data_IF_651678699758
#
_entry.id   IF_651678699758
#
_cell.length_a   1.000
_cell.length_b   1.000
_cell.length_c   1.000
_cell.angle_alpha   90.00
_cell.angle_beta   90.00
_cell.angle_gamma   90.00
#
_symmetry.space_group_name_H-M   'P 1'
#
loop_
_entity.id
_entity.type
_entity.pdbx_description
1 polymer ?
#
# COMPACT_ATOMS: atom_id res chain seq x y z
N UNK A 1 2.69 8.70 -13.36
CA UNK A 1 1.23 8.77 -13.55
C UNK A 1 0.73 10.48 -13.15
N UNK A 2 0.02 10.86 -14.10
CA UNK A 2 -0.42 12.28 -13.57
C UNK A 2 -1.30 12.23 -13.03
N UNK A 3 -1.42 13.24 -11.58
CA UNK A 3 -2.74 12.94 -10.64
C UNK A 3 -3.86 13.36 -11.06
N UNK A 4 -4.52 13.25 -12.03
CA UNK A 4 -5.93 13.43 -12.57
C UNK A 4 -6.91 13.93 -11.47
N UNK A 5 -7.21 13.49 -10.68
CA UNK A 5 -8.22 13.61 -9.61
C UNK A 5 -7.68 14.81 -8.81
N UNK A 6 -6.94 15.04 -8.45
CA UNK A 6 -6.07 16.41 -7.49
C UNK A 6 -5.93 17.64 -8.83
N UNK A 7 -5.64 17.18 -10.25
CA UNK A 7 -5.81 18.61 -10.76
C UNK A 7 -7.19 18.99 -11.16
N UNK A 8 -8.12 18.11 -11.50
CA UNK A 8 -9.35 18.33 -11.80
C UNK A 8 -10.31 18.81 -10.42
N UNK A 9 -10.22 18.43 -9.04
CA UNK A 9 -10.85 19.06 -7.99
C UNK A 9 -10.26 20.34 -7.65
N UNK A 10 -8.83 20.83 -8.03
CA UNK A 10 -8.14 21.77 -7.82
C UNK A 10 -8.73 22.86 -9.08
N UNK A 11 -8.76 22.40 -10.06
CA UNK A 11 -9.74 23.62 -11.54
C UNK A 11 -10.79 23.63 -10.97
N UNK A 12 -11.88 22.84 -10.33
CA UNK A 12 -13.40 22.59 -9.94
C UNK A 12 -13.05 24.37 -8.50
N UNK A 13 -12.40 23.73 -7.83
CA UNK A 13 -12.75 24.79 -6.52
C UNK A 13 -12.06 25.96 -6.93
N UNK A 14 -11.39 26.38 -8.07
CA UNK A 14 -10.87 27.40 -8.51
C UNK A 14 -9.51 27.72 -7.87
N UNK A 15 -8.98 26.89 -7.19
CA UNK A 15 -7.12 27.15 -6.80
C UNK A 15 -6.14 27.33 -8.05
N UNK A 16 -5.20 28.31 -8.10
CA UNK A 16 -4.01 27.97 -8.89
C UNK A 16 -3.03 27.05 -8.27
N UNK A 17 -2.28 26.69 -8.89
CA UNK A 17 -0.73 25.89 -8.52
C UNK A 17 0.09 26.75 -7.83
N UNK A 18 0.02 28.42 -7.96
CA UNK A 18 0.84 28.99 -7.15
C UNK A 18 -0.14 28.82 -5.62
N UNK A 19 -1.82 29.30 -5.22
CA UNK A 19 -1.90 29.18 -4.26
C UNK A 19 -1.80 27.77 -3.46
N UNK A 20 -1.62 26.77 -4.15
CA UNK A 20 -1.57 25.30 -3.39
C UNK A 20 -0.34 25.58 -2.79
N UNK A 21 0.61 26.10 -4.12
CA UNK A 21 1.72 26.07 -3.55
C UNK A 21 2.34 26.92 -2.05
N UNK A 22 1.74 27.93 -2.01
CA UNK A 22 1.86 29.07 -1.03
C UNK A 22 1.27 28.22 0.54
N UNK A 23 -0.12 27.75 0.35
CA UNK A 23 -0.29 27.27 1.70
C UNK A 23 0.34 26.29 1.60
N UNK A 24 0.99 24.96 1.35
CA UNK A 24 1.92 24.06 1.69
C UNK A 24 3.03 24.67 1.66
N UNK A 25 3.93 25.84 1.82
CA UNK A 25 4.99 26.49 1.88
C UNK A 25 5.96 25.77 1.29
N UNK A 26 5.74 25.57 -0.54
CA UNK A 26 6.39 25.43 -1.38
C UNK A 26 6.82 25.97 -2.24
N UNK A 27 7.84 25.67 -3.16
CA UNK A 27 7.51 26.36 -4.91
C UNK A 27 6.47 25.77 -5.76
N UNK A 28 6.09 26.91 -6.50
CA UNK A 28 5.23 26.34 -7.62
C UNK A 28 5.75 25.30 -8.64
N UNK A 29 7.00 25.15 -9.02
CA UNK A 29 7.49 24.05 -9.59
C UNK A 29 7.71 22.66 -8.63
N UNK A 30 8.01 23.10 -7.91
CA UNK A 30 7.64 21.66 -6.58
C UNK A 30 6.37 21.35 -6.48
N UNK A 31 5.11 21.46 -6.86
CA UNK A 31 4.02 21.75 -6.31
C UNK A 31 3.87 21.25 -8.36
N UNK A 32 3.92 21.82 -8.99
CA UNK A 32 4.10 20.98 -10.85
C UNK A 32 4.22 20.11 -10.86
N UNK A 33 5.45 19.33 -10.41
CA UNK A 33 6.13 17.60 -9.98
C UNK A 33 5.48 17.09 -9.76
N UNK A 34 4.68 17.17 -8.45
CA UNK A 34 3.31 16.92 -8.04
C UNK A 34 2.02 16.23 -9.09
N UNK A 35 1.77 17.40 -8.94
CA UNK A 35 0.28 16.87 -10.33
C UNK A 35 0.97 16.23 -11.24
N UNK A 36 2.08 16.30 -11.48
CA UNK A 36 2.51 15.59 -13.05
C UNK A 36 3.09 13.85 -12.61
N UNK A 37 2.64 13.78 -11.04
CA UNK A 37 3.29 12.57 -10.65
C UNK A 37 5.28 12.17 -10.79
N UNK A 38 5.70 13.13 -11.05
CA UNK A 38 7.23 13.21 -11.11
C UNK A 38 7.62 12.97 -9.63
N UNK A 39 7.00 13.72 -8.84
CA UNK A 39 7.74 13.66 -7.37
C UNK A 39 6.52 12.80 -6.70
N UNK A 40 6.80 11.90 -5.48
CA UNK A 40 5.98 11.60 -4.64
C UNK A 40 5.34 13.06 -3.45
N UNK A 41 3.73 12.71 -3.47
CA UNK A 41 3.19 13.08 -2.07
C UNK A 41 2.78 12.94 -1.23
N UNK A 42 3.73 13.04 0.29
CA UNK A 42 3.52 12.29 1.14
C UNK A 42 2.08 12.48 1.77
N UNK A 43 1.92 11.23 2.41
CA UNK A 43 0.09 11.03 3.11
C UNK A 43 -0.09 12.42 3.90
N UNK A 44 0.92 13.23 4.83
CA UNK A 44 0.83 14.46 5.46
C UNK A 44 0.31 15.77 4.38
N UNK A 45 1.17 15.52 3.52
CA UNK A 45 0.52 16.46 2.57
C UNK A 45 -0.44 16.18 1.12
N UNK A 46 -1.01 15.17 1.24
CA UNK A 46 -2.45 14.72 1.14
C UNK A 46 -3.69 15.01 1.82
N UNK A 47 -3.68 14.84 2.83
CA UNK A 47 -3.85 15.52 4.05
C UNK A 47 -4.41 16.69 4.20
N UNK A 48 -3.26 17.58 3.84
CA UNK A 48 -3.02 19.23 4.09
C UNK A 48 -4.36 19.23 2.92
N UNK A 49 -4.16 19.06 1.54
CA UNK A 49 -4.55 19.48 0.14
C UNK A 49 -6.20 19.16 0.57
N UNK A 50 -6.30 17.97 0.91
CA UNK A 50 -7.46 17.50 1.50
C UNK A 50 -8.74 18.99 2.00
N UNK A 51 -7.86 19.37 3.25
CA UNK A 51 -8.04 20.16 3.82
C UNK A 51 -8.31 21.20 3.25
N UNK A 52 -7.68 22.05 2.51
CA UNK A 52 -7.51 23.44 1.68
C UNK A 52 -8.59 23.51 0.65
N UNK A 53 -8.68 21.99 0.00
CA UNK A 53 -9.37 22.08 -1.20
C UNK A 53 -11.07 21.54 -0.48
N UNK A 54 -11.13 21.79 0.73
CA UNK A 54 -12.30 21.34 1.54
C UNK A 54 -13.46 20.10 0.94
N UNK A 55 -12.26 19.06 0.64
CA UNK A 55 -12.99 17.37 0.14
C UNK A 55 -12.39 16.74 0.58
N UNK A 56 -12.49 15.31 0.72
CA UNK A 56 -12.40 14.12 1.20
C UNK A 56 -11.52 13.55 0.67
N UNK A 57 -10.33 12.91 1.38
CA UNK A 57 -8.96 12.54 0.89
C UNK A 57 -9.14 11.48 -0.73
N UNK A 58 -10.15 10.49 -0.44
CA UNK A 58 -10.39 9.58 -1.08
C UNK A 58 -10.87 10.28 -2.82
N UNK A 59 -11.52 11.68 -2.95
CA UNK A 59 -11.49 12.23 -3.94
C UNK A 59 -10.33 12.46 -4.83
N UNK A 60 -9.44 13.05 -3.96
CA UNK A 60 -8.09 13.58 -5.10
C UNK A 60 -7.11 12.36 -4.70
N UNK A 61 -7.16 11.16 -3.99
CA UNK A 61 -6.36 10.39 -3.17
C UNK A 61 -5.92 9.51 -5.08
N UNK A 62 -4.86 9.09 -6.00
CA UNK A 62 -4.52 8.16 -6.63
C UNK A 62 -3.34 8.06 -6.26
N UNK A 63 -3.17 6.05 -6.18
CA UNK A 63 -2.20 5.46 -5.94
C UNK A 63 -0.98 6.16 -6.91
N UNK A 64 0.75 5.49 -6.38
CA UNK A 64 1.49 5.57 -7.15
C UNK A 64 1.67 4.33 -7.96
N UNK A 65 0.90 4.48 -9.23
CA UNK A 65 1.53 2.93 -9.79
C UNK A 65 3.18 2.29 -9.64
N UNK A 66 4.09 3.31 -9.44
CA UNK A 66 5.39 2.57 -8.84
C UNK A 66 5.58 2.17 -7.72
N UNK A 67 4.25 2.11 -6.38
CA UNK A 67 4.47 1.37 -5.65
C UNK A 67 3.34 0.45 -4.98
N UNK A 68 2.45 -0.41 -6.26
CA UNK A 68 1.79 -1.31 -6.24
C UNK A 68 2.56 -2.70 -5.80
N UNK A 69 2.42 -2.70 -3.86
CA UNK A 69 2.90 -3.90 -3.37
C UNK A 69 1.49 -4.65 -3.60
N UNK A 70 1.59 -5.40 -4.32
CA UNK A 70 0.37 -6.79 -4.87
C UNK A 70 0.78 -7.65 -3.47
N UNK A 71 0.40 -7.52 -2.24
CA UNK A 71 0.64 -8.33 -0.86
C UNK A 71 -0.59 -9.67 -1.60
N UNK A 72 -0.56 -10.04 -2.18
CA UNK A 72 -1.69 -11.35 -2.56
C UNK A 72 -1.37 -12.18 -1.35
N UNK A 73 0.05 -12.94 -0.99
CA UNK A 73 0.05 -13.73 0.03
C UNK A 73 1.36 -13.80 0.48
N UNK A 74 1.74 -12.91 1.37
CA UNK A 74 3.20 -13.02 2.20
C UNK A 74 2.75 -12.31 3.59
N UNK A 75 3.09 -13.23 4.45
CA UNK A 75 3.07 -13.12 5.87
C UNK A 75 4.75 -13.18 6.15
N UNK A 76 5.38 -12.21 5.85
CA UNK A 76 6.85 -11.84 6.24
C UNK A 76 6.53 -10.54 6.51
N UNK A 77 6.85 -10.10 7.88
CA UNK A 77 6.84 -8.78 8.51
C UNK A 77 7.82 -7.94 7.33
N UNK A 78 7.83 -6.76 7.16
CA UNK A 78 8.66 -5.99 6.85
C UNK A 78 9.16 -5.48 8.47
N UNK A 79 10.62 -6.17 8.43
CA UNK A 79 11.51 -5.48 9.41
C UNK A 79 12.62 -5.56 8.79
N UNK A 80 12.99 -4.61 7.93
CA UNK A 80 14.25 -3.46 8.28
C UNK A 80 15.58 -4.44 9.18
N UNK A 81 15.85 -4.16 7.64
CA UNK A 81 17.76 -4.10 7.59
C UNK A 81 18.76 -5.59 8.21
N UNK A 82 19.45 -6.16 7.38
CA UNK A 82 20.87 -6.52 7.12
C UNK A 82 20.80 -7.59 7.88
N UNK A 83 21.57 -9.00 7.57
CA UNK A 83 21.91 -9.82 8.01
C UNK A 83 21.30 -11.18 8.24
N UNK A 84 21.86 -12.47 7.19
CA UNK A 84 21.34 -13.46 7.61
C UNK A 84 19.58 -14.16 7.76
N UNK A 85 19.12 -13.56 6.68
CA UNK A 85 18.22 -14.88 6.26
C UNK A 85 18.10 -16.19 5.41
N UNK A 86 18.32 -17.11 6.93
CA UNK A 86 18.47 -18.61 6.04
C UNK A 86 16.76 -18.21 5.49
N UNK A 87 16.80 -17.97 4.41
CA UNK A 87 15.09 -18.53 3.72
C UNK A 87 15.67 -20.30 3.95
N UNK A 88 14.94 -20.78 4.89
CA UNK A 88 14.34 -22.27 4.89
C UNK A 88 13.64 -22.61 4.23
N UNK A 89 13.65 -23.25 2.81
CA UNK A 89 12.90 -23.53 1.76
C UNK A 89 12.60 -24.90 2.60
N UNK A 90 11.45 -25.46 3.18
CA UNK A 90 10.95 -26.46 3.48
C UNK A 90 10.74 -27.05 2.09
N UNK A 91 11.29 -28.27 1.70
CA UNK A 91 10.60 -28.94 0.29
C UNK A 91 9.54 -29.69 0.66
N UNK A 92 8.71 -29.49 -0.50
CA UNK A 92 7.24 -29.20 -0.74
C UNK A 92 6.67 -30.84 -0.48
N UNK A 93 7.31 -31.33 -0.71
CA UNK A 93 7.29 -33.39 -0.51
C UNK A 93 7.72 -33.09 1.30
N UNK A 94 7.87 -32.44 1.94
CA UNK A 94 7.66 -32.78 3.24
C UNK A 94 6.68 -32.52 3.82
N UNK A 95 6.17 -31.12 3.13
CA UNK A 95 4.82 -30.49 3.80
C UNK A 95 3.58 -31.44 3.29
N UNK A 96 3.54 -32.03 2.19
CA UNK A 96 2.83 -32.88 1.72
C UNK A 96 2.60 -34.05 2.52
N UNK A 97 4.08 -34.67 2.98
CA UNK A 97 4.26 -35.77 4.15
C UNK A 97 3.57 -35.39 5.28
N UNK A 98 3.76 -34.32 5.74
CA UNK A 98 3.10 -33.97 7.03
C UNK A 98 1.99 -33.76 7.19
N UNK A 99 1.11 -33.14 5.83
CA UNK A 99 -0.62 -33.09 5.89
C UNK A 99 -1.13 -34.58 6.11
N UNK A 100 -0.57 -35.32 5.28
CA UNK A 100 -1.11 -36.72 5.04
C UNK A 100 -1.21 -37.92 6.48
N UNK A 101 -0.07 -37.28 7.53
CA UNK A 101 -0.13 -37.60 8.85
C UNK A 101 -0.67 -36.67 9.40
N UNK A 102 -1.30 -35.70 9.33
CA UNK A 102 -2.28 -35.40 10.37
C UNK A 102 -3.31 -35.84 9.83
N UNK A 103 -3.87 -35.65 8.91
CA UNK A 103 -5.08 -36.66 8.15
C UNK A 103 -5.47 -37.97 8.88
N UNK A 104 -4.41 -38.72 8.92
CA UNK A 104 -4.68 -39.88 9.64
C UNK A 104 -4.73 -39.63 10.74
N UNK A 105 -3.95 -39.42 11.94
CA UNK A 105 -4.00 -38.87 13.24
C UNK A 105 -5.29 -38.11 13.25
N UNK A 106 -5.90 -37.18 12.73
CA UNK A 106 -7.26 -36.65 12.76
C UNK A 106 -8.42 -37.99 12.96
N UNK A 107 -8.12 -38.69 12.02
CA UNK A 107 -8.96 -40.19 11.21
C UNK A 107 -9.00 -40.93 12.55
N UNK A 108 -7.89 -41.39 13.18
CA UNK A 108 -7.91 -42.00 14.92
C UNK A 108 -8.36 -41.55 15.72
N UNK A 109 -8.36 -40.40 15.66
CA UNK A 109 -9.02 -39.37 17.32
C UNK A 109 -10.90 -39.34 17.01
N UNK A 110 -11.13 -39.22 15.71
CA UNK A 110 -12.95 -39.38 15.41
C UNK A 110 -13.21 -40.38 15.72
N UNK A 111 -12.02 -42.12 15.28
CA UNK A 111 -12.61 -43.71 15.62
C UNK A 111 -12.53 -43.85 17.48
N UNK A 112 -11.63 -43.19 17.54
CA UNK A 112 -11.64 -43.33 19.20
C UNK A 112 -12.51 -42.70 20.19
N UNK A 113 -13.13 -41.83 19.29
CA UNK A 113 -14.17 -40.46 20.24
C UNK A 113 -15.71 -41.41 19.67
N UNK A 114 -15.63 -42.13 18.64
CA UNK A 114 -16.77 -42.36 18.95
C UNK A 114 -16.99 -44.24 19.06
N UNK A 115 -15.84 -44.71 19.56
CA UNK A 115 -15.93 -45.58 20.60
C UNK A 115 -16.31 -45.66 22.45
#
# INVERSE_FOLDING_TARGET
MQKTKLITTRKQKGFSQQQLADYLCMNVSSYNRREKGISHIRPDEWMKLADILEVNLDEIYEHDARYHIDCKDQSVGIGVNNGTNNVYTVPKALLDSQQKYIELLEARIKKLEED
#
